data_IF_877762132727
#
_entry.id   IF_877762132727
#
_cell.length_a   1.000
_cell.length_b   1.000
_cell.length_c   1.000
_cell.angle_alpha   90.00
_cell.angle_beta   90.00
_cell.angle_gamma   90.00
#
_symmetry.space_group_name_H-M   'P 1'
#
loop_
_entity.id
_entity.type
_entity.pdbx_description
1 polymer ?
#
# COMPACT_ATOMS: atom_id res chain seq x y z
N UNK A 1 -23.06 17.04 12.46
CA UNK A 1 -23.27 16.16 11.73
C UNK A 1 -23.46 17.30 10.34
N UNK A 2 -22.43 17.05 9.65
CA UNK A 2 -22.13 17.73 8.33
C UNK A 2 -23.23 17.20 7.55
N UNK A 3 -23.80 17.90 6.74
CA UNK A 3 -24.92 17.35 5.79
C UNK A 3 -24.37 17.60 4.59
N UNK A 4 -23.66 16.53 3.83
CA UNK A 4 -23.44 16.69 2.10
C UNK A 4 -25.04 17.50 1.67
N UNK A 5 -24.47 17.82 0.17
CA UNK A 5 -25.74 18.27 -0.39
C UNK A 5 -26.45 17.18 -1.72
N UNK A 6 -27.10 16.65 -1.43
CA UNK A 6 -28.42 15.90 -2.33
C UNK A 6 -27.87 16.61 -3.58
N UNK A 7 -27.70 16.27 -4.28
CA UNK A 7 -27.98 16.43 -5.78
C UNK A 7 -28.43 15.56 -6.54
N UNK A 8 -29.61 16.39 -6.75
CA UNK A 8 -30.93 15.60 -7.50
C UNK A 8 -31.00 14.87 -8.86
N UNK A 9 -29.57 15.38 -9.30
CA UNK A 9 -28.98 14.41 -10.34
C UNK A 9 -28.09 12.79 -9.49
N UNK A 10 -28.16 12.77 -8.65
CA UNK A 10 -26.88 11.50 -8.14
C UNK A 10 -28.57 10.49 -7.96
N UNK A 11 -29.37 10.40 -8.53
CA UNK A 11 -30.51 9.44 -8.12
C UNK A 11 -29.42 8.11 -7.63
N UNK A 12 -29.67 7.57 -6.12
CA UNK A 12 -29.05 6.58 -5.82
C UNK A 12 -27.77 6.28 -5.21
N UNK A 13 -27.64 7.73 -4.95
CA UNK A 13 -26.39 7.96 -3.93
C UNK A 13 -26.50 8.48 -2.16
N UNK A 14 -26.99 7.34 -1.65
CA UNK A 14 -27.24 7.80 -0.30
C UNK A 14 -25.87 8.64 0.82
N UNK A 15 -25.51 9.36 0.57
CA UNK A 15 -24.18 10.26 0.66
C UNK A 15 -24.18 10.07 2.70
N UNK A 16 -24.52 9.69 2.99
CA UNK A 16 -24.65 9.28 4.48
C UNK A 16 -24.42 8.10 4.98
N UNK A 17 -23.65 7.10 4.12
CA UNK A 17 -23.39 5.95 4.46
C UNK A 17 -22.19 5.59 4.37
N UNK A 18 -21.87 4.57 4.93
CA UNK A 18 -20.71 4.74 5.98
C UNK A 18 -19.83 3.50 4.74
N UNK A 19 -20.58 2.98 4.07
CA UNK A 19 -20.48 2.12 2.45
C UNK A 19 -19.34 2.72 1.60
N UNK A 20 -19.39 4.25 0.89
CA UNK A 20 -18.49 5.29 0.21
C UNK A 20 -17.30 5.63 1.02
N UNK A 21 -17.75 5.76 2.43
CA UNK A 21 -16.30 6.25 3.23
C UNK A 21 -15.27 4.96 2.84
N UNK A 22 -15.73 3.38 3.29
CA UNK A 22 -15.16 2.51 3.36
C UNK A 22 -14.30 1.84 1.73
N UNK A 23 -15.57 2.10 0.89
CA UNK A 23 -15.07 2.21 -0.26
C UNK A 23 -13.81 3.31 -1.05
N UNK A 24 -13.84 4.39 -0.23
CA UNK A 24 -12.47 5.32 -0.70
C UNK A 24 -11.00 5.03 -0.22
N UNK A 25 -11.24 4.74 1.30
CA UNK A 25 -10.50 4.07 1.85
C UNK A 25 -10.10 2.79 0.94
N UNK A 26 -10.51 2.08 0.69
CA UNK A 26 -10.38 0.51 0.23
C UNK A 26 -9.52 0.95 -1.31
N UNK A 27 -10.16 1.48 -1.77
CA UNK A 27 -9.34 1.91 -2.89
C UNK A 27 -7.74 2.88 -2.64
N UNK A 28 -7.85 3.21 -1.70
CA UNK A 28 -6.31 4.01 -1.05
C UNK A 28 -5.47 2.95 -0.85
N UNK A 29 -6.08 1.95 -0.02
CA UNK A 29 -5.34 1.13 0.61
C UNK A 29 -4.53 0.34 -0.89
N UNK A 30 -5.39 0.01 -1.83
CA UNK A 30 -4.73 -0.71 -2.52
C UNK A 30 -3.76 -0.27 -3.66
N UNK A 31 -3.84 1.26 -3.67
CA UNK A 31 -3.11 2.42 -4.70
C UNK A 31 -1.70 1.92 -3.68
N UNK A 32 -1.81 2.33 -2.44
CA UNK A 32 -0.37 2.40 -1.51
C UNK A 32 0.14 0.92 -2.04
N UNK A 33 -0.59 -0.28 -1.52
CA UNK A 33 0.35 -1.67 -1.21
C UNK A 33 0.47 -1.93 -2.46
N UNK A 34 -0.06 -1.27 -4.12
CA UNK A 34 0.89 -1.15 -5.25
C UNK A 34 1.89 -0.95 -5.02
N UNK A 35 1.93 0.01 -4.53
CA UNK A 35 3.95 0.43 -4.33
C UNK A 35 4.37 0.20 -3.45
N UNK A 36 3.83 -0.26 -2.09
CA UNK A 36 5.12 -0.59 -1.19
C UNK A 36 5.36 -2.15 -1.47
N UNK A 37 4.46 -3.41 -2.15
CA UNK A 37 4.79 -4.28 -2.71
C UNK A 37 6.35 -4.36 -3.63
N UNK A 38 5.55 -3.17 -4.55
CA UNK A 38 6.47 -3.11 -5.78
C UNK A 38 8.04 -2.85 -5.20
N UNK A 39 8.06 -1.70 -4.20
CA UNK A 39 9.36 -1.20 -3.62
C UNK A 39 9.94 -1.65 -2.56
N UNK A 40 9.43 -3.25 -1.78
CA UNK A 40 9.69 -4.50 -1.00
C UNK A 40 10.70 -4.75 -1.89
N UNK A 41 10.03 -5.53 -3.31
CA UNK A 41 10.09 -6.45 -4.12
C UNK A 41 11.77 -5.99 -4.69
N UNK A 42 11.83 -4.76 -4.81
CA UNK A 42 12.56 -4.35 -5.27
C UNK A 42 14.04 -3.88 -4.01
N UNK A 43 13.78 -3.99 -3.14
CA UNK A 43 14.56 -3.71 -1.89
C UNK A 43 15.38 -5.48 -2.03
N UNK A 44 14.24 -6.31 -1.92
CA UNK A 44 14.71 -7.61 -1.44
C UNK A 44 16.03 -7.72 -2.84
N UNK A 45 15.23 -7.66 -3.46
CA UNK A 45 16.30 -8.02 -5.40
C UNK A 45 17.50 -7.46 -4.76
N UNK A 46 18.06 -5.66 -5.24
CA UNK A 46 19.26 -5.30 -4.13
C UNK A 46 19.91 -6.35 -3.26
N UNK A 47 19.29 -6.42 -2.21
CA UNK A 47 20.28 -7.11 -1.01
C UNK A 47 20.68 -8.50 -1.67
N UNK A 48 20.10 -9.29 -2.24
CA UNK A 48 20.13 -10.86 -2.85
C UNK A 48 21.58 -10.38 -3.62
N UNK A 49 21.55 -9.06 -4.69
CA UNK A 49 22.40 -8.77 -5.74
C UNK A 49 23.43 -8.39 -4.58
N UNK A 50 23.67 -7.75 -3.42
CA UNK A 50 24.96 -7.72 -2.72
C UNK A 50 25.09 -8.55 -1.79
N UNK A 51 24.78 -9.60 -1.27
CA UNK A 51 24.63 -10.61 -0.88
C UNK A 51 26.18 -12.03 -1.56
N UNK A 52 24.98 -12.12 -3.36
CA UNK A 52 26.29 -12.93 -4.12
C UNK A 52 26.98 -11.64 -4.46
N UNK A 53 27.67 -10.59 -4.39
CA UNK A 53 28.84 -9.78 -5.13
C UNK A 53 29.54 -10.17 -3.64
N UNK A 54 29.09 -10.60 -2.24
CA UNK A 54 30.15 -10.60 -1.18
C UNK A 54 30.37 -8.93 -0.54
N UNK A 55 29.10 -8.23 -1.01
CA UNK A 55 29.57 -6.17 -0.49
C UNK A 55 28.90 -6.73 1.39
N UNK A 56 28.09 -7.61 1.84
CA UNK A 56 27.83 -7.61 2.77
C UNK A 56 28.85 -8.72 3.58
N UNK A 57 29.91 -7.67 4.02
CA UNK A 57 30.79 -8.35 5.14
C UNK A 57 30.07 -8.18 6.13
N UNK A 58 29.53 -8.99 7.00
CA UNK A 58 29.28 -9.79 8.73
C UNK A 58 28.01 -10.64 8.73
N UNK A 59 27.24 -11.04 7.41
CA UNK A 59 25.99 -11.95 7.61
C UNK A 59 26.14 -13.34 7.35
N UNK A 60 26.83 -14.42 7.32
CA UNK A 60 26.83 -15.98 7.42
C UNK A 60 26.22 -15.95 5.97
N UNK A 61 27.23 -16.32 4.97
CA UNK A 61 26.61 -16.40 3.58
C UNK A 61 24.84 -17.68 3.41
N UNK A 62 24.73 -18.06 4.34
CA UNK A 62 23.80 -19.20 4.56
C UNK A 62 22.44 -18.13 4.76
N UNK A 63 22.67 -17.19 5.61
CA UNK A 63 21.62 -16.09 5.65
C UNK A 63 21.17 -15.49 4.74
N UNK A 64 21.12 -16.03 3.65
CA UNK A 64 20.53 -14.73 2.27
C UNK A 64 19.19 -15.30 2.03
N UNK A 65 18.44 -15.21 3.07
CA UNK A 65 17.32 -14.68 3.35
C UNK A 65 16.14 -15.46 2.42
N UNK A 66 15.70 -16.31 3.16
CA UNK A 66 14.66 -17.09 2.75
C UNK A 66 13.44 -16.47 3.89
N UNK A 67 13.36 -15.55 4.16
CA UNK A 67 12.87 -14.67 4.78
C UNK A 67 10.88 -15.10 4.57
N UNK A 68 10.29 -15.05 5.69
CA UNK A 68 8.88 -15.54 5.48
C UNK A 68 8.32 -13.55 4.92
N UNK A 69 7.12 -13.71 3.99
CA UNK A 69 6.32 -12.69 3.79
C UNK A 69 6.29 -11.72 5.04
N UNK A 70 5.68 -12.03 6.58
CA UNK A 70 5.49 -11.26 7.33
C UNK A 70 6.98 -10.76 7.07
N UNK A 71 8.26 -11.37 7.68
CA UNK A 71 9.50 -10.67 7.78
C UNK A 71 9.93 -9.54 6.94
N UNK A 72 9.61 -10.08 5.60
CA UNK A 72 9.84 -8.96 4.85
C UNK A 72 9.30 -7.97 4.89
N UNK A 73 8.29 -8.12 4.92
CA UNK A 73 7.14 -6.66 5.18
C UNK A 73 7.75 -6.21 6.07
N UNK A 74 7.69 -6.37 7.71
CA UNK A 74 8.20 -5.77 8.82
C UNK A 74 9.60 -5.09 8.99
N UNK A 75 10.41 -6.14 8.02
CA UNK A 75 12.31 -5.38 7.60
C UNK A 75 11.82 -3.93 6.58
N UNK A 76 11.10 -3.81 5.45
CA UNK A 76 11.30 -2.91 4.56
C UNK A 76 9.77 -2.18 4.23
N UNK A 77 8.86 -2.59 4.55
CA UNK A 77 7.84 -1.85 5.14
C UNK A 77 7.93 -0.40 5.39
N UNK A 78 8.74 0.23 6.02
CA UNK A 78 8.97 1.56 6.49
C UNK A 78 9.75 2.56 4.97
N UNK A 79 10.90 1.27 4.69
CA UNK A 79 11.95 2.05 3.79
C UNK A 79 11.04 1.97 2.60
N UNK A 80 10.22 1.04 2.39
CA UNK A 80 9.46 1.10 0.82
C UNK A 80 8.63 2.76 1.21
N UNK A 81 7.76 3.01 2.87
CA UNK A 81 7.17 3.95 2.44
C UNK A 81 8.11 5.52 2.65
N UNK A 82 8.30 5.68 2.68
CA UNK A 82 9.48 6.92 2.71
C UNK A 82 10.07 6.97 1.60
N UNK A 83 10.11 6.08 0.29
CA UNK A 83 10.66 5.74 -1.12
C UNK A 83 9.22 5.73 -1.73
N UNK A 84 7.94 6.75 -1.56
CA UNK A 84 6.56 6.41 -1.75
C UNK A 84 6.62 7.63 -2.80
N UNK A 85 6.35 7.74 -4.27
CA UNK A 85 5.97 8.92 -4.74
C UNK A 85 4.88 9.23 -4.53
N UNK A 86 4.77 10.43 -3.83
CA UNK A 86 3.15 10.35 -2.78
C UNK A 86 2.67 11.09 -4.45
N UNK A 87 3.14 11.68 -5.08
CA UNK A 87 2.29 12.66 -5.96
C UNK A 87 2.31 11.73 -7.15
N UNK A 88 2.48 10.76 -7.23
CA UNK A 88 2.39 9.33 -8.32
C UNK A 88 1.02 8.44 -8.06
N UNK A 89 1.31 8.38 -6.61
CA UNK A 89 0.27 7.89 -5.83
C UNK A 89 -1.04 8.84 -5.79
N UNK A 90 -1.22 9.91 -5.44
CA UNK A 90 -2.10 10.98 -5.94
C UNK A 90 -2.52 10.68 -7.05
N UNK A 91 -2.23 10.94 -8.26
CA UNK A 91 -2.29 10.97 -9.19
C UNK A 91 -3.00 9.57 -9.75
N UNK A 92 -2.95 8.92 -9.36
CA UNK A 92 -2.94 6.99 -9.61
C UNK A 92 -4.40 7.33 -9.04
N UNK A 93 -4.76 7.68 -7.49
CA UNK A 93 -5.64 7.59 -6.82
C UNK A 93 -6.68 8.76 -7.45
N UNK A 94 -6.55 9.90 -7.62
CA UNK A 94 -7.15 10.71 -8.45
C UNK A 94 -8.24 10.05 -9.78
N UNK A 95 -6.92 9.68 -10.49
CA UNK A 95 -7.77 8.81 -11.86
C UNK A 95 -8.85 7.68 -11.20
N UNK A 96 -8.02 6.88 -10.73
CA UNK A 96 -9.45 5.53 -10.24
C UNK A 96 -10.62 6.02 -9.80
N UNK A 97 -10.81 7.46 -9.30
CA UNK A 97 -11.67 8.03 -8.58
C UNK A 97 -12.04 9.26 -9.05
N UNK A 98 -12.11 9.45 -10.52
CA UNK A 98 -12.34 10.82 -11.36
C UNK A 98 -13.87 10.10 -11.64
N UNK A 99 -14.22 9.06 -12.36
CA UNK A 99 -15.90 8.63 -12.20
C UNK A 99 -17.01 9.17 -11.00
N UNK A 100 -15.93 8.63 -10.10
CA UNK A 100 -16.93 9.60 -8.29
C UNK A 100 -16.64 10.60 -7.97
N UNK A 101 -17.11 11.77 -8.71
CA UNK A 101 -16.68 13.00 -8.41
C UNK A 101 -17.25 13.21 -6.86
N UNK A 102 -17.96 13.15 -6.43
CA UNK A 102 -18.56 13.02 -4.64
C UNK A 102 -17.24 12.94 -3.79
N UNK A 103 -16.23 11.46 -3.75
CA UNK A 103 -14.99 11.84 -3.36
C UNK A 103 -14.26 13.10 -3.34
N UNK A 104 -14.63 13.97 -4.09
CA UNK A 104 -13.84 15.20 -3.76
C UNK A 104 -14.41 15.54 -2.28
N UNK A 105 -15.24 15.45 -1.75
CA UNK A 105 -16.09 16.43 -0.92
C UNK A 105 -15.63 15.02 0.05
N UNK A 106 -15.35 14.20 0.63
CA UNK A 106 -14.93 13.17 1.27
C UNK A 106 -13.22 13.11 1.33
N UNK A 107 -12.57 13.76 0.37
CA UNK A 107 -10.85 14.09 0.47
C UNK A 107 -10.56 14.61 1.76
N UNK A 108 -10.93 15.75 2.19
CA UNK A 108 -10.59 16.39 3.14
C UNK A 108 -11.27 15.76 4.68
N UNK A 109 -12.33 14.79 5.17
CA UNK A 109 -12.30 14.12 5.99
C UNK A 109 -11.60 12.93 5.72
N UNK A 110 -12.01 12.24 4.94
CA UNK A 110 -10.57 10.99 4.36
C UNK A 110 -9.30 11.06 5.16
N UNK A 111 -9.13 11.80 5.02
CA UNK A 111 -7.04 12.06 5.99
C UNK A 111 -7.40 12.35 7.31
N UNK A 112 -8.70 13.79 7.66
CA UNK A 112 -9.02 13.80 8.75
C UNK A 112 -9.54 12.83 10.00
N UNK A 113 -10.48 11.71 9.74
CA UNK A 113 -11.01 10.84 10.12
C UNK A 113 -10.04 9.40 10.20
N UNK A 114 -9.10 9.40 9.06
CA UNK A 114 -8.27 8.07 8.94
C UNK A 114 -7.43 7.32 10.54
N UNK A 115 -7.78 6.54 11.13
CA UNK A 115 -7.35 6.31 11.85
C UNK A 115 -5.72 5.29 10.76
N UNK A 116 -4.27 5.75 10.88
CA UNK A 116 -3.19 5.76 10.92
C UNK A 116 -2.85 4.29 10.93
N UNK A 117 -3.36 3.97 11.99
CA UNK A 117 -3.00 2.01 12.55
C UNK A 117 -3.93 1.43 12.20
N UNK A 118 -5.20 1.48 12.19
CA UNK A 118 -6.22 0.65 11.41
C UNK A 118 -5.42 0.60 9.91
N UNK A 119 -5.35 1.51 9.12
CA UNK A 119 -4.91 1.79 7.78
C UNK A 119 -3.60 0.84 7.53
N UNK A 120 -2.72 1.01 8.56
CA UNK A 120 -1.65 0.42 8.34
C UNK A 120 -1.74 -1.55 8.66
N UNK A 121 -2.16 -1.63 9.62
CA UNK A 121 -2.63 -2.99 9.57
C UNK A 121 -3.20 -3.23 8.29
N UNK A 122 -4.47 -2.92 8.10
CA UNK A 122 -5.09 -3.03 6.75
C UNK A 122 -3.88 -3.29 5.33
N UNK A 123 -2.94 -2.58 5.35
CA UNK A 123 -2.14 -3.01 4.38
C UNK A 123 -1.67 -4.40 4.27
N UNK A 124 -0.84 -4.43 5.94
CA UNK A 124 -0.06 -5.36 6.02
C UNK A 124 -1.07 -6.80 5.68
N UNK A 125 -2.28 -6.74 6.56
CA UNK A 125 -3.12 -7.95 6.18
C UNK A 125 -3.54 -8.10 4.58
N UNK A 126 -3.50 -7.23 3.78
CA UNK A 126 -3.87 -7.15 2.43
C UNK A 126 -2.52 -8.05 1.43
N UNK A 127 -1.20 -6.80 1.67
CA UNK A 127 0.09 -7.45 1.88
C UNK A 127 0.09 -8.81 1.98
N UNK A 128 0.20 -9.68 3.13
CA UNK A 128 0.04 -11.41 3.73
C UNK A 128 -0.85 -12.11 2.69
N UNK A 129 -1.70 -11.53 2.69
CA UNK A 129 -3.08 -11.87 1.55
C UNK A 129 -3.46 -12.24 0.40
N UNK A 130 -2.80 -10.90 -0.55
CA UNK A 130 -2.71 -10.94 -1.88
C UNK A 130 -1.70 -10.92 -2.61
N UNK A 131 -0.38 -10.62 -2.04
CA UNK A 131 1.02 -10.80 -3.00
C UNK A 131 1.45 -12.03 -2.46
N UNK A 132 2.24 -12.62 -3.78
CA UNK A 132 2.41 -13.91 -3.98
C UNK A 132 3.64 -13.97 -3.43
N UNK A 133 3.92 -15.37 -2.32
CA UNK A 133 5.17 -15.59 -1.98
C UNK A 133 6.42 -14.93 -2.97
N UNK A 134 7.24 -14.64 -2.70
CA UNK A 134 8.76 -14.02 -3.63
C UNK A 134 9.18 -15.05 -2.92
N UNK A 135 9.32 -16.20 -3.77
CA UNK A 135 10.98 -16.90 -3.07
C UNK A 135 12.33 -16.58 -3.82
N UNK A 136 12.52 -16.00 -3.59
CA UNK A 136 13.85 -15.71 -3.21
C UNK A 136 14.94 -16.64 -2.84
N UNK A 137 15.27 -17.43 -3.71
CA UNK A 137 16.28 -18.19 -3.73
C UNK A 137 17.52 -17.27 -4.18
N UNK A 138 18.51 -16.69 -3.23
CA UNK A 138 19.53 -16.41 -3.71
C UNK A 138 20.71 -16.76 -4.60
N UNK A 139 20.31 -18.51 -4.40
CA UNK A 139 21.48 -19.29 -5.34
C UNK A 139 20.74 -20.11 -6.20
N UNK A 140 19.26 -19.55 -6.80
CA UNK A 140 18.93 -20.30 -8.49
C UNK A 140 19.40 -19.14 -9.28
N UNK A 141 20.61 -19.67 -10.21
CA UNK A 141 20.79 -19.32 -11.47
C UNK A 141 22.07 -19.66 -11.51
#
# INVERSE_FOLDING_TARGET
IRKYPVDENLDGWDADTPQGFEELRDSLCKCLLDFISRKISVLLKSECIDCKQGFLFNMDVHDCVSFSKKQNFDAYFEKALYNVEWDVLAAKFVKLNIHRPFLRWFQDDLFTEMDTVKFFSKIEEMYLNETPDVSLSCFDL
#
